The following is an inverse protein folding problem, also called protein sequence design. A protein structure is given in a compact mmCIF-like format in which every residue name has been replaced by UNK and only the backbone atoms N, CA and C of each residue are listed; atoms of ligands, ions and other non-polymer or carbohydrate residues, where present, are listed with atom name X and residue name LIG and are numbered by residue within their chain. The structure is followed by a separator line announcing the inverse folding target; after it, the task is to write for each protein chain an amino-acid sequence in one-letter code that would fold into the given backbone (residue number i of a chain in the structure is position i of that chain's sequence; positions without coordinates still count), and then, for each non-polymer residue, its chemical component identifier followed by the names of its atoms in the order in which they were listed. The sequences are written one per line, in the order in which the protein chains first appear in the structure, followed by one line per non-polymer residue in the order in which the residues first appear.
data_IF_477143770370
#
_entry.id   IF_477143770370
#
_cell.length_a   1.000
_cell.length_b   1.000
_cell.length_c   1.000
_cell.angle_alpha   90.00
_cell.angle_beta   90.00
_cell.angle_gamma   90.00
#
_symmetry.space_group_name_H-M   'P 1'
#
loop_
_entity.id
_entity.type
_entity.pdbx_description
1 polymer ?
#
# COMPACT_ATOMS: atom_id res chain seq x y z
N UNK A 1 -21.22 28.30 -0.71
CA UNK A 1 -21.40 26.51 -1.55
C UNK A 1 -20.66 25.83 -1.91
N UNK A 2 -19.52 25.89 -1.96
CA UNK A 2 -18.46 25.51 -2.51
C UNK A 2 -18.01 24.17 -1.78
N UNK A 3 -17.94 23.98 -0.78
CA UNK A 3 -18.13 22.56 0.19
C UNK A 3 -18.54 21.62 -0.56
N UNK A 4 -20.12 21.77 -0.96
CA UNK A 4 -20.89 20.58 -1.26
C UNK A 4 -19.91 20.43 -3.35
N UNK A 5 -19.68 20.98 -3.80
CA UNK A 5 -18.58 20.90 -4.90
C UNK A 5 -17.20 20.00 -4.98
N UNK A 6 -16.41 20.55 -4.10
CA UNK A 6 -15.54 19.69 -3.53
C UNK A 6 -15.63 18.06 -3.23
N UNK A 7 -16.58 18.08 -2.06
CA UNK A 7 -17.10 17.08 -1.55
C UNK A 7 -18.03 15.72 -2.76
N UNK A 8 -18.69 16.18 -3.75
CA UNK A 8 -19.13 15.49 -5.20
C UNK A 8 -17.73 15.38 -6.13
N UNK A 9 -16.28 16.07 -5.91
CA UNK A 9 -15.52 15.50 -6.69
C UNK A 9 -14.64 14.74 -6.58
N UNK A 10 -14.64 14.21 -5.03
CA UNK A 10 -13.90 13.31 -4.08
C UNK A 10 -14.81 11.92 -4.57
N UNK A 11 -13.67 11.00 -4.68
CA UNK A 11 -14.92 9.46 -4.57
C UNK A 11 -14.45 8.92 -3.38
N UNK A 12 -15.63 8.32 -3.07
CA UNK A 12 -15.41 7.28 -1.90
C UNK A 12 -16.14 6.46 -1.74
N UNK A 13 -15.09 5.50 -1.10
CA UNK A 13 -14.63 4.59 -0.56
C UNK A 13 -16.25 3.73 -0.19
N UNK A 14 -16.77 2.72 -1.30
CA UNK A 14 -18.24 2.17 -1.36
C UNK A 14 -17.53 0.71 -0.64
N UNK A 15 -16.88 0.07 -1.61
CA UNK A 15 -16.23 -1.45 -0.74
C UNK A 15 -14.76 -1.42 -0.49
N UNK A 16 -14.57 -2.35 0.48
CA UNK A 16 -13.74 -2.85 0.71
C UNK A 16 -13.71 -4.39 0.50
N UNK A 17 -12.20 -4.79 -0.71
CA UNK A 17 -12.18 -5.79 -0.65
C UNK A 17 -11.46 -6.72 0.38
N UNK A 18 -11.95 -8.17 0.75
CA UNK A 18 -11.54 -8.69 1.70
C UNK A 18 -10.09 -9.21 1.18
N UNK A 19 -9.39 -9.03 2.12
CA UNK A 19 -8.16 -9.61 2.75
C UNK A 19 -8.01 -11.17 2.47
N UNK A 20 -7.04 -11.39 1.31
CA UNK A 20 -7.17 -12.83 0.70
C UNK A 20 -6.27 -13.57 2.33
N UNK A 21 -5.23 -13.42 1.70
CA UNK A 21 -3.84 -13.57 2.75
C UNK A 21 -2.71 -12.58 3.56
N UNK A 22 -3.23 -11.53 3.00
CA UNK A 22 -2.40 -10.41 3.40
C UNK A 22 -3.22 -9.71 4.63
N UNK A 23 -2.12 -9.24 5.74
CA UNK A 23 -2.66 -8.83 7.19
C UNK A 23 -3.63 -7.38 6.73
N UNK A 24 -4.45 -6.83 5.82
CA UNK A 24 -5.04 -6.18 5.40
C UNK A 24 -5.57 -5.97 4.00
N UNK A 25 -6.86 -4.90 3.50
CA UNK A 25 -7.05 -4.94 2.30
C UNK A 25 -6.35 -4.40 1.14
N UNK A 26 -6.05 -5.09 0.03
CA UNK A 26 -5.22 -4.96 -0.63
C UNK A 26 -5.80 -3.80 -2.21
N UNK A 27 -7.53 -3.84 -1.45
CA UNK A 27 -7.73 -3.25 -2.97
C UNK A 27 -8.91 -2.65 -2.03
N UNK A 28 -9.63 -1.44 -2.72
CA UNK A 28 -10.48 -0.68 -2.57
C UNK A 28 -11.60 -0.75 -4.21
N UNK A 29 -12.74 -0.43 -3.48
CA UNK A 29 -13.47 0.12 -4.60
C UNK A 29 -14.09 1.61 -4.53
N UNK A 30 -13.96 2.46 -5.69
CA UNK A 30 -14.63 3.81 -5.04
C UNK A 30 -16.03 3.63 -6.15
N UNK A 31 -16.46 4.84 -5.82
CA UNK A 31 -17.95 5.00 -6.57
C UNK A 31 -17.85 6.26 -7.77
N UNK A 32 -16.63 6.31 -8.61
CA UNK A 32 -16.29 7.37 -9.46
C UNK A 32 -15.93 5.97 -10.39
N UNK A 33 -16.48 5.98 -11.40
CA UNK A 33 -15.81 5.06 -12.77
C UNK A 33 -15.54 5.76 -14.29
N UNK A 34 -15.27 5.07 -14.89
CA UNK A 34 -15.21 5.88 -16.40
C UNK A 34 -16.35 6.55 -16.53
N UNK A 35 -17.48 6.77 -16.32
CA UNK A 35 -18.16 8.49 -16.29
C UNK A 35 -17.96 9.86 -15.80
N UNK A 36 -16.92 9.12 -14.42
CA UNK A 36 -16.36 10.66 -14.01
C UNK A 36 -15.05 10.85 -14.91
N UNK A 37 -14.55 9.77 -15.95
CA UNK A 37 -13.25 10.10 -16.11
C UNK A 37 -11.87 9.21 -15.75
N UNK A 38 -12.63 8.31 -14.89
CA UNK A 38 -11.53 7.21 -13.91
C UNK A 38 -10.86 6.63 -15.36
N UNK A 39 -9.70 6.07 -15.34
CA UNK A 39 -8.88 5.19 -16.65
C UNK A 39 -8.23 4.15 -15.60
N UNK A 40 -8.01 3.54 -16.15
CA UNK A 40 -6.99 2.51 -15.38
C UNK A 40 -5.40 2.67 -15.23
N UNK A 41 -4.82 2.67 -14.27
CA UNK A 41 -3.76 3.20 -14.09
C UNK A 41 -3.48 4.50 -13.76
N UNK A 42 -4.51 4.98 -13.32
CA UNK A 42 -4.78 6.24 -12.41
C UNK A 42 -4.62 6.53 -11.11
N UNK A 43 -3.61 7.01 -10.54
CA UNK A 43 -3.13 6.59 -9.31
C UNK A 43 -3.91 7.61 -8.15
N UNK A 44 -4.08 7.06 -6.90
CA UNK A 44 -5.12 7.80 -5.90
C UNK A 44 -4.49 7.98 -4.54
N UNK A 45 -4.69 9.09 -4.17
CA UNK A 45 -4.55 8.67 -2.64
C UNK A 45 -5.64 8.19 -1.96
N UNK A 46 -6.00 7.24 -1.04
CA UNK A 46 -7.15 6.53 -0.27
C UNK A 46 -6.18 7.43 1.37
N UNK A 47 -7.90 8.29 1.79
CA UNK A 47 -7.57 8.93 3.54
C UNK A 47 -8.84 9.22 4.29
N UNK A 48 -8.86 9.23 5.14
CA UNK A 48 -10.08 8.92 6.24
C UNK A 48 -10.04 10.13 6.42
N UNK A 49 -10.84 11.31 7.10
CA UNK A 49 -11.31 12.47 7.60
C UNK A 49 -11.24 12.20 9.09
N UNK A 50 -10.20 12.72 9.93
CA UNK A 50 -9.88 12.94 11.11
C UNK A 50 -10.56 13.86 11.85
N UNK A 51 -10.32 14.58 13.16
CA UNK A 51 -10.44 15.51 14.16
C UNK A 51 -10.19 16.89 13.27
N UNK A 52 -10.83 18.09 13.79
CA UNK A 52 -10.68 19.45 13.48
C UNK A 52 -8.99 19.81 13.87
N UNK A 53 -8.45 20.46 13.64
CA UNK A 53 -7.26 21.01 14.09
C UNK A 53 -7.08 22.37 14.47
N UNK A 54 -7.28 22.96 15.27
CA UNK A 54 -7.11 24.33 15.73
C UNK A 54 -6.14 24.62 16.20
N UNK A 55 -5.42 25.60 15.65
CA UNK A 55 -4.07 26.60 15.66
C UNK A 55 -4.34 27.43 17.24
N UNK A 56 -3.28 26.38 17.87
CA UNK A 56 -3.15 27.10 19.11
C UNK A 56 -2.69 28.51 19.65
N UNK A 57 -1.85 28.78 18.31
CA UNK A 57 -1.81 30.78 18.68
C UNK A 57 -3.24 31.03 18.30
N UNK A 58 -3.98 30.93 17.13
CA UNK A 58 -4.44 32.06 16.62
C UNK A 58 -5.71 31.71 16.86
N UNK A 59 -6.15 30.46 17.55
CA UNK A 59 -7.41 30.08 17.86
C UNK A 59 -8.34 29.58 16.65
N UNK A 60 -7.46 29.81 15.87
CA UNK A 60 -8.23 29.63 14.09
C UNK A 60 -8.40 27.60 13.98
N UNK A 61 -9.60 27.62 13.20
CA UNK A 61 -10.01 26.49 12.64
C UNK A 61 -9.22 26.08 11.22
N UNK A 62 -8.56 24.65 11.41
CA UNK A 62 -7.27 24.42 9.93
C UNK A 62 -8.21 23.79 9.34
N UNK A 63 -8.83 22.92 9.72
CA UNK A 63 -9.57 22.33 8.87
C UNK A 63 -9.68 20.76 9.45
N UNK A 64 -10.40 19.76 9.26
CA UNK A 64 -9.98 18.60 9.50
C UNK A 64 -8.85 17.92 8.85
N UNK A 65 -8.05 16.88 9.52
CA UNK A 65 -7.26 16.13 9.41
C UNK A 65 -7.49 15.45 8.24
N UNK A 66 -6.51 14.82 6.99
CA UNK A 66 -6.59 13.70 6.56
C UNK A 66 -5.54 12.81 6.93
N UNK A 67 -6.20 11.29 7.07
CA UNK A 67 -5.67 10.66 7.67
C UNK A 67 -5.14 9.22 6.48
N UNK A 68 -4.36 9.25 6.22
CA UNK A 68 -3.76 8.63 4.99
C UNK A 68 -3.99 6.98 5.45
N UNK A 69 -4.64 6.31 4.52
CA UNK A 69 -5.37 4.96 4.34
C UNK A 69 -4.02 4.38 3.75
N UNK A 70 -3.78 4.67 2.32
CA UNK A 70 -2.57 4.48 1.56
C UNK A 70 -2.64 4.89 0.48
N UNK A 71 -2.12 4.72 -0.98
CA UNK A 71 -2.19 4.93 -2.13
C UNK A 71 -2.18 3.87 -3.14
N UNK A 72 -3.08 4.03 -4.27
CA UNK A 72 -3.33 2.67 -4.77
C UNK A 72 -3.12 3.49 -6.41
N UNK A 73 -3.20 2.15 -7.61
CA UNK A 73 -3.66 2.40 -8.56
C UNK A 73 -4.83 2.07 -9.51
N UNK A 74 -5.78 2.56 -10.23
CA UNK A 74 -6.66 1.52 -10.68
C UNK A 74 -6.53 0.73 -11.09
N UNK A 75 -6.79 -0.37 -11.26
CA UNK A 75 -6.69 -1.94 -12.06
C UNK A 75 -7.94 -2.26 -12.62
N UNK A 76 -9.09 -2.31 -12.26
CA UNK A 76 -9.88 -2.27 -13.06
C UNK A 76 -11.43 -1.35 -12.99
N UNK A 77 -11.54 -0.78 -14.21
CA UNK A 77 -12.72 0.32 -13.95
C UNK A 77 -14.25 -0.09 -15.00
N UNK A 78 -15.26 0.20 -14.15
CA UNK A 78 -16.56 0.32 -14.53
C UNK A 78 -17.08 1.72 -14.93
N UNK A 79 -18.66 1.42 -15.40
CA UNK A 79 -18.68 2.92 -15.75
C UNK A 79 -19.45 3.47 -14.30
N UNK A 80 -19.52 3.67 -13.09
CA UNK A 80 -19.62 4.34 -12.17
C UNK A 80 -18.93 3.65 -10.88
N UNK A 81 -18.12 2.46 -10.84
CA UNK A 81 -17.30 2.53 -10.04
C UNK A 81 -15.86 1.88 -10.78
N UNK A 82 -14.88 1.83 -9.90
CA UNK A 82 -13.67 1.67 -9.65
C UNK A 82 -12.61 0.73 -9.04
N UNK A 83 -11.84 0.06 -9.10
CA UNK A 83 -10.85 -1.08 -8.17
C UNK A 83 -9.40 -0.83 -8.35
N UNK A 84 -9.07 -0.16 -6.46
CA UNK A 84 -7.83 0.35 -6.86
C UNK A 84 -7.01 -0.68 -6.04
N UNK A 85 -5.79 -1.53 -6.17
CA UNK A 85 -5.24 -1.76 -5.63
C UNK A 85 -4.15 -1.01 -5.09
N UNK A 86 -3.53 -1.34 -3.90
CA UNK A 86 -2.65 -0.62 -3.20
C UNK A 86 -1.08 -0.38 -4.25
N UNK A 87 -0.38 0.54 -3.85
CA UNK A 87 1.09 0.61 -5.21
C UNK A 87 2.06 0.59 -4.16
N UNK A 88 1.75 0.68 -2.65
CA UNK A 88 3.10 0.63 -1.73
C UNK A 88 3.42 -0.65 -1.72
N UNK A 89 4.87 -0.72 -1.28
CA UNK A 89 5.16 -2.09 -1.05
C UNK A 89 6.51 -2.21 0.17
N UNK A 90 6.59 -3.20 0.58
CA UNK A 90 7.63 -2.99 1.56
C UNK A 90 8.60 -4.72 0.97
N UNK A 91 9.87 -4.06 1.15
CA UNK A 91 10.90 -4.80 0.90
C UNK A 91 11.02 -6.02 2.74
N UNK A 92 10.15 -7.09 2.05
CA UNK A 92 10.82 -8.04 3.59
C UNK A 92 11.96 -8.49 3.28
N UNK A 93 12.94 -7.64 4.18
CA UNK A 93 14.28 -8.13 4.26
C UNK A 93 14.15 -9.72 4.90
N UNK A 94 14.56 -11.28 4.02
CA UNK A 94 14.51 -12.46 4.92
C UNK A 94 15.51 -12.29 5.71
N UNK A 95 15.14 -12.47 7.11
CA UNK A 95 16.50 -12.77 8.56
C UNK A 95 17.25 -13.24 7.57
N UNK A 96 18.68 -12.50 7.75
CA UNK A 96 19.44 -13.43 7.36
C UNK A 96 19.87 -14.80 8.32
N UNK A 97 19.63 -15.80 7.68
CA UNK A 97 20.25 -16.96 7.99
C UNK A 97 21.58 -17.01 8.03
N UNK A 98 22.16 -16.53 8.96
CA UNK A 98 23.68 -16.97 8.92
C UNK A 98 23.35 -18.33 9.57
N UNK A 99 23.94 -19.00 8.10
CA UNK A 99 24.15 -20.44 8.72
C UNK A 99 25.57 -20.18 8.98
N UNK A 100 25.82 -20.13 10.34
CA UNK A 100 27.04 -20.69 10.43
C UNK A 100 27.60 -22.13 10.47
N UNK A 101 28.19 -22.33 9.78
CA UNK A 101 29.33 -23.55 9.20
C UNK A 101 29.13 -23.81 10.18
N UNK A 102 28.96 -25.21 11.03
CA UNK A 102 29.58 -25.75 12.01
C UNK A 102 31.42 -26.14 11.92
N UNK A 103 31.68 -25.44 13.30
CA UNK A 103 33.05 -25.05 13.20
C UNK A 103 33.88 -26.43 12.69
N UNK A 104 33.42 -27.59 12.62
CA UNK A 104 34.05 -28.57 11.80
C UNK A 104 34.30 -28.71 11.08
N UNK A 105 33.32 -28.13 10.26
CA UNK A 105 33.46 -28.08 8.59
C UNK A 105 34.42 -27.27 8.23
N UNK A 106 34.24 -25.51 8.96
CA UNK A 106 35.68 -24.86 8.58
C UNK A 106 37.25 -25.23 8.76
N UNK A 107 37.16 -26.65 9.26
CA UNK A 107 38.64 -26.33 9.33
C UNK A 107 39.21 -27.72 8.46
N UNK A 108 37.92 -28.71 8.00
CA UNK A 108 38.26 -29.83 6.84
C UNK A 108 38.70 -29.85 5.75
N UNK A 109 38.76 -28.66 4.95
CA UNK A 109 38.87 -28.44 2.88
C UNK A 109 37.69 -29.06 2.73
N UNK A 110 37.20 -29.46 3.27
CA UNK A 110 35.77 -29.48 2.45
C UNK A 110 34.85 -29.05 1.56
N UNK A 111 35.01 -27.63 1.79
CA UNK A 111 34.81 -26.68 1.23
C UNK A 111 35.48 -27.18 -0.13
N UNK A 112 36.82 -27.13 -0.51
CA UNK A 112 37.62 -27.64 -1.46
C UNK A 112 36.91 -28.82 -2.11
N UNK A 113 36.56 -29.71 -1.54
CA UNK A 113 36.21 -30.79 -2.10
C UNK A 113 34.69 -31.10 -2.49
N UNK A 114 33.78 -30.27 -2.48
CA UNK A 114 31.96 -29.96 -2.83
C UNK A 114 32.68 -28.76 -4.12
N UNK A 115 33.75 -28.56 -4.44
CA UNK A 115 33.69 -27.54 -5.71
C UNK A 115 33.46 -26.49 -5.35
N UNK A 116 34.19 -25.50 -5.21
CA UNK A 116 33.39 -24.16 -5.06
C UNK A 116 32.64 -24.03 -5.67
N UNK A 117 31.62 -24.29 -6.12
CA UNK A 117 29.95 -23.98 -6.47
C UNK A 117 29.77 -23.51 -5.34
N UNK A 118 30.23 -21.89 -6.09
CA UNK A 118 30.89 -20.83 -5.19
C UNK A 118 29.02 -20.88 -4.29
N UNK A 119 29.39 -20.25 -3.35
CA UNK A 119 28.52 -19.72 -2.86
C UNK A 119 27.85 -19.10 -3.85
N UNK A 120 26.38 -19.59 -4.42
CA UNK A 120 25.98 -18.75 -5.06
C UNK A 120 25.12 -17.82 -4.09
N UNK A 121 25.34 -16.59 -3.98
CA UNK A 121 24.96 -15.84 -3.84
C UNK A 121 23.66 -15.37 -4.77
N UNK A 122 22.71 -16.34 -4.25
CA UNK A 122 21.53 -16.16 -5.64
C UNK A 122 21.29 -14.38 -4.41
N UNK A 123 21.22 -13.49 -4.81
CA UNK A 123 20.63 -12.54 -4.56
C UNK A 123 19.12 -12.82 -5.01
N UNK A 124 18.44 -13.28 -3.94
CA UNK A 124 16.96 -13.47 -3.87
C UNK A 124 16.93 -12.23 -3.68
N UNK A 125 16.16 -11.97 -4.72
CA UNK A 125 15.61 -10.38 -5.02
C UNK A 125 14.37 -10.13 -4.09
N UNK A 126 15.00 -9.95 -3.08
CA UNK A 126 13.67 -9.59 -1.49
C UNK A 126 12.57 -9.96 -2.02
N UNK A 127 11.60 -10.69 -1.91
CA UNK A 127 10.26 -10.51 -1.91
C UNK A 127 9.74 -9.36 -1.77
N UNK A 128 9.01 -8.51 -2.71
CA UNK A 128 8.67 -7.27 -2.30
C UNK A 128 7.19 -7.46 -1.87
N UNK A 129 6.67 -7.57 -0.95
CA UNK A 129 5.34 -7.44 -0.24
C UNK A 129 4.49 -5.84 -0.20
N UNK A 130 3.00 -6.65 -1.16
CA UNK A 130 2.24 -5.45 -1.23
C UNK A 130 2.21 -4.95 0.40
N UNK A 131 1.48 -3.85 0.62
CA UNK A 131 1.71 -2.79 1.93
C UNK A 131 -0.10 -2.93 2.08
N UNK A 132 -1.01 -3.64 2.36
CA UNK A 132 -2.39 -3.17 2.48
C UNK A 132 -2.47 -1.66 3.12
N UNK A 133 -4.45 -1.75 2.65
CA UNK A 133 -4.12 -0.11 3.23
C UNK A 133 -4.63 -0.20 4.65
N UNK A 134 -4.73 0.97 5.41
CA UNK A 134 -4.37 1.04 6.61
C UNK A 134 -5.21 1.91 7.18
N UNK A 135 -6.47 0.20 7.68
CA UNK A 135 -7.69 0.63 8.61
C UNK A 135 -8.58 1.44 7.38
N UNK A 136 -8.47 1.27 6.81
CA UNK A 136 -9.73 1.57 5.59
C UNK A 136 -11.01 1.66 5.51
N UNK A 137 -11.76 2.15 5.54
CA UNK A 137 -13.36 2.21 6.31
C UNK A 137 -14.22 2.37 4.99
N UNK A 138 -15.50 1.63 4.58
CA UNK A 138 -16.45 2.53 4.10
C UNK A 138 -16.48 3.99 4.42
N UNK A 139 -16.75 5.14 3.13
CA UNK A 139 -17.20 6.23 3.82
C UNK A 139 -15.62 7.15 3.66
N UNK A 140 -14.60 6.33 3.61
CA UNK A 140 -13.14 7.19 3.13
C UNK A 140 -13.10 7.71 1.79
N UNK A 141 -12.34 8.64 1.76
CA UNK A 141 -12.11 9.31 0.61
C UNK A 141 -10.76 9.10 -0.40
N UNK A 142 -10.99 9.25 -1.39
CA UNK A 142 -9.94 9.08 -2.60
C UNK A 142 -9.84 9.88 -3.21
N UNK A 143 -8.84 10.39 -3.76
CA UNK A 143 -8.19 11.91 -4.55
C UNK A 143 -7.09 11.10 -5.48
N UNK A 144 -7.34 11.61 -6.77
CA UNK A 144 -6.37 11.53 -7.81
C UNK A 144 -5.06 12.30 -7.43
N UNK A 145 -4.09 11.62 -7.58
CA UNK A 145 -2.52 12.19 -7.46
C UNK A 145 -2.34 13.06 -8.74
#
# INVERSE_FOLDING_TARGET
MSETKVESRLAKIVHVVAPGFANGPLEVVINHGSHQGVKPGDLFIVFGIGPHIIDPDTGQDLGALEILRGRGEVVHVQEHLATIRTTERRRIRPAKRITREPSWAAGAGLSRMLGSSGVVMEEELSPEAEIPFDSVQLGDFAKPI
#
